data_IF_728057167063
#
_entry.id   IF_728057167063
#
_cell.length_a   1.000
_cell.length_b   1.000
_cell.length_c   1.000
_cell.angle_alpha   90.00
_cell.angle_beta   90.00
_cell.angle_gamma   90.00
#
_symmetry.space_group_name_H-M   'P 1'
#
loop_
_entity.id
_entity.type
_entity.pdbx_description
1 polymer ?
#
# COMPACT_ATOMS: atom_id res chain seq x y z
N UNK A 1 -17.18 -5.59 -19.74
CA UNK A 1 -15.54 -4.99 -19.77
C UNK A 1 -14.85 -4.50 -18.37
N UNK A 2 -13.61 -5.27 -17.99
CA UNK A 2 -12.74 -5.38 -17.40
C UNK A 2 -12.90 -3.73 -16.54
N UNK A 3 -13.17 -3.28 -15.36
CA UNK A 3 -12.65 -2.63 -14.68
C UNK A 3 -11.51 -2.75 -14.38
N UNK A 4 -10.70 -1.14 -14.75
CA UNK A 4 -9.55 -1.15 -14.63
C UNK A 4 -9.14 -1.51 -12.92
N UNK A 5 -8.32 -2.07 -12.56
CA UNK A 5 -7.91 -2.34 -11.06
C UNK A 5 -7.93 -0.66 -10.41
N UNK A 6 -8.66 -0.55 -9.14
CA UNK A 6 -8.41 0.59 -8.43
C UNK A 6 -7.20 1.47 -8.07
N UNK A 7 -7.10 2.67 -8.30
CA UNK A 7 -5.74 3.25 -8.25
C UNK A 7 -5.44 2.99 -6.66
N UNK A 8 -4.22 2.92 -6.51
CA UNK A 8 -3.55 2.94 -4.95
C UNK A 8 -4.13 3.67 -4.03
N UNK A 9 -4.34 5.15 -4.33
CA UNK A 9 -5.12 5.99 -3.73
C UNK A 9 -6.53 5.82 -3.68
N UNK A 10 -7.50 5.12 -3.98
CA UNK A 10 -8.94 4.79 -3.69
C UNK A 10 -8.95 3.26 -2.88
N UNK A 11 -8.12 2.30 -3.45
CA UNK A 11 -8.04 0.93 -2.65
C UNK A 11 -7.57 1.92 -0.87
N UNK A 12 -6.45 2.67 -1.05
CA UNK A 12 -6.19 2.82 0.53
C UNK A 12 -7.67 3.90 1.34
N UNK A 13 -8.43 4.43 0.36
CA UNK A 13 -9.21 5.38 0.92
C UNK A 13 -10.50 4.48 1.13
N UNK A 14 -10.96 3.50 0.46
CA UNK A 14 -11.50 2.43 0.58
C UNK A 14 -11.58 1.29 2.12
N UNK A 15 -10.28 1.06 1.83
CA UNK A 15 -9.98 0.68 3.32
C UNK A 15 -9.78 1.34 4.69
N UNK A 16 -9.72 3.02 4.47
CA UNK A 16 -10.08 3.54 5.54
C UNK A 16 -11.52 3.73 5.79
N UNK A 17 -12.34 4.12 4.61
CA UNK A 17 -14.30 3.40 5.01
C UNK A 17 -13.72 2.06 5.78
N UNK A 18 -13.80 1.35 5.77
CA UNK A 18 -13.80 0.21 5.82
C UNK A 18 -13.47 0.04 7.41
N UNK A 19 -12.40 0.48 8.19
CA UNK A 19 -11.99 0.68 9.32
C UNK A 19 -13.03 1.49 10.22
N UNK A 20 -13.50 2.28 9.51
CA UNK A 20 -14.25 3.36 10.47
C UNK A 20 -15.35 2.99 10.34
N UNK A 21 -16.21 1.95 9.60
CA UNK A 21 -17.78 1.55 9.12
C UNK A 21 -17.25 0.38 10.72
N UNK A 22 -16.31 -0.41 10.81
CA UNK A 22 -15.91 -1.19 11.51
C UNK A 22 -15.84 -0.90 13.24
N UNK A 23 -15.08 0.48 13.02
CA UNK A 23 -15.34 0.93 14.36
C UNK A 23 -16.06 2.07 14.95
N UNK A 24 -17.02 1.83 14.07
CA UNK A 24 -18.57 2.55 14.80
C UNK A 24 -19.04 1.77 15.39
N UNK A 25 -19.96 2.65 16.57
CA UNK A 25 -19.97 1.50 17.70
C UNK A 25 -21.84 1.13 16.70
N UNK A 26 -22.65 0.11 17.03
CA UNK A 26 -23.80 -0.91 16.21
C UNK A 26 -23.50 -1.34 15.27
N UNK A 27 -22.16 -0.91 14.41
CA UNK A 27 -22.50 -1.76 13.04
C UNK A 27 -21.97 -3.22 13.11
N UNK A 28 -20.91 -3.20 14.15
CA UNK A 28 -20.78 -4.89 14.39
C UNK A 28 -21.50 -5.98 15.54
N UNK A 29 -22.45 -5.21 15.94
CA UNK A 29 -23.62 -5.72 16.78
C UNK A 29 -24.86 -6.05 15.72
N UNK A 30 -25.13 -5.14 14.75
CA UNK A 30 -26.56 -5.64 13.50
C UNK A 30 -25.86 -6.30 12.51
N UNK A 31 -25.02 -6.71 12.44
CA UNK A 31 -24.54 -6.96 10.80
C UNK A 31 -24.61 -8.37 10.90
N UNK A 32 -25.60 -9.18 10.38
CA UNK A 32 -25.88 -10.69 9.63
C UNK A 32 -24.91 -10.84 9.02
N UNK A 33 -24.26 -10.05 8.04
CA UNK A 33 -23.55 -10.55 6.96
C UNK A 33 -22.33 -9.70 6.87
N UNK A 34 -21.17 -9.93 8.18
CA UNK A 34 -19.72 -8.89 7.96
C UNK A 34 -19.28 -9.28 6.46
N UNK A 35 -19.65 -10.26 5.77
CA UNK A 35 -18.81 -10.02 3.95
C UNK A 35 -19.33 -9.07 2.93
N UNK A 36 -20.42 -8.64 3.31
CA UNK A 36 -21.16 -7.37 2.55
C UNK A 36 -20.41 -6.06 2.91
N UNK A 37 -19.44 -5.96 4.24
CA UNK A 37 -18.78 -4.79 4.48
C UNK A 37 -17.67 -4.25 3.02
N UNK A 38 -17.22 -5.19 2.92
CA UNK A 38 -15.95 -4.78 1.63
C UNK A 38 -17.26 -3.76 0.39
N UNK A 39 -18.04 -4.75 -0.36
CA UNK A 39 -18.84 -4.41 -1.17
C UNK A 39 -19.80 -2.59 -0.62
N UNK A 40 -20.01 -2.91 0.26
CA UNK A 40 -20.42 -1.54 0.88
C UNK A 40 -19.38 -0.44 1.29
N UNK A 41 -18.13 -0.55 1.69
CA UNK A 41 -17.32 0.39 1.49
C UNK A 41 -16.68 1.07 0.24
N UNK A 42 -16.70 -0.17 -0.45
CA UNK A 42 -16.39 0.27 -2.17
C UNK A 42 -17.54 0.62 -3.21
N UNK A 43 -18.86 0.39 -2.32
CA UNK A 43 -20.11 1.66 -2.65
C UNK A 43 -20.14 3.09 -2.29
N UNK A 44 -19.40 2.91 -1.12
CA UNK A 44 -19.34 4.46 -0.62
C UNK A 44 -17.88 5.35 -1.58
N UNK A 45 -16.83 4.85 -1.55
CA UNK A 45 -15.60 5.14 -2.18
C UNK A 45 -16.26 5.50 -3.76
N UNK A 46 -17.09 4.61 -4.31
CA UNK A 46 -17.46 4.57 -5.59
C UNK A 46 -18.28 6.19 -5.70
N UNK A 47 -19.01 6.45 -4.69
CA UNK A 47 -19.67 7.35 -4.98
C UNK A 47 -19.28 8.86 -4.29
N UNK A 48 -18.41 9.15 -2.95
CA UNK A 48 -17.84 9.95 -2.45
C UNK A 48 -16.19 10.60 -2.88
N UNK A 49 -15.66 9.30 -3.94
CA UNK A 49 -14.16 9.64 -4.38
C UNK A 49 -14.07 10.69 -5.69
N UNK A 50 -15.14 10.65 -6.83
CA UNK A 50 -15.15 11.00 -7.63
C UNK A 50 -15.03 12.97 -7.18
N UNK A 51 -15.99 13.12 -6.19
CA UNK A 51 -16.15 14.46 -5.89
C UNK A 51 -15.01 15.13 -5.36
N UNK A 52 -14.21 14.23 -4.34
CA UNK A 52 -12.96 15.04 -3.86
C UNK A 52 -12.15 15.49 -4.44
N UNK A 53 -11.17 16.88 -4.07
CA UNK A 53 -10.27 17.62 -5.18
C UNK A 53 -9.22 16.78 -5.29
N UNK A 54 -8.39 16.84 -6.71
CA UNK A 54 -7.52 15.87 -7.21
C UNK A 54 -6.35 16.30 -6.09
N UNK A 55 -6.14 17.35 -5.11
CA UNK A 55 -5.32 17.14 -4.40
C UNK A 55 -5.12 15.83 -3.19
N UNK A 56 -6.18 15.59 -3.17
CA UNK A 56 -6.73 13.87 -1.94
C UNK A 56 -6.47 13.30 -3.16
N UNK A 57 -6.73 13.21 -4.11
CA UNK A 57 -7.04 11.61 -5.32
C UNK A 57 -5.60 11.36 -5.18
N UNK A 58 -4.46 12.08 -5.35
CA UNK A 58 -3.21 12.38 -5.76
C UNK A 58 -2.33 12.27 -4.67
N UNK A 59 -2.61 12.16 -3.53
CA UNK A 59 -2.04 12.70 -2.10
C UNK A 59 -0.99 11.41 -2.07
N UNK A 60 0.20 11.69 -1.79
CA UNK A 60 1.85 10.69 -1.51
C UNK A 60 2.05 11.86 -0.14
N UNK A 61 3.10 11.12 0.29
CA UNK A 61 4.39 11.59 1.24
C UNK A 61 4.86 12.93 0.64
N UNK A 62 5.12 12.73 -0.59
CA UNK A 62 5.71 13.94 -1.40
C UNK A 62 4.92 14.91 -1.45
N UNK A 63 3.28 14.84 -1.42
CA UNK A 63 2.24 16.08 -1.62
C UNK A 63 1.72 16.48 -0.66
N UNK A 64 2.17 15.81 0.41
CA UNK A 64 1.37 16.44 1.87
C UNK A 64 1.18 17.48 1.80
N UNK A 65 2.25 18.99 1.83
CA UNK A 65 2.13 20.00 2.03
C UNK A 65 1.05 20.70 1.13
N UNK A 66 0.80 19.89 -0.05
CA UNK A 66 -0.20 20.72 -1.24
C UNK A 66 -1.48 20.12 -0.73
N UNK A 67 -1.73 18.91 0.30
CA UNK A 67 -3.18 18.13 0.61
C UNK A 67 -3.97 19.54 1.92
N UNK A 68 -5.08 19.71 1.57
CA UNK A 68 -5.56 20.29 2.16
C UNK A 68 -6.44 19.68 3.76
N UNK A 69 -6.35 20.35 4.48
CA UNK A 69 -6.64 19.68 6.11
C UNK A 69 -8.40 19.53 5.89
N UNK A 70 -8.44 18.09 6.56
CA UNK A 70 -9.66 17.61 5.87
C UNK A 70 -10.94 19.05 6.77
N UNK A 71 -10.65 19.41 7.88
CA UNK A 71 -11.37 20.09 8.44
C UNK A 71 -11.77 21.30 7.70
N UNK A 72 -10.86 21.71 6.46
CA UNK A 72 -11.27 23.24 6.10
C UNK A 72 -11.70 22.74 4.61
N UNK A 73 -12.00 21.55 4.40
CA UNK A 73 -12.71 20.58 3.32
C UNK A 73 -13.79 20.82 3.08
N UNK A 74 -13.99 21.91 1.81
CA UNK A 74 -15.98 22.18 1.81
C UNK A 74 -15.98 20.64 0.88
N UNK A 75 -17.00 19.55 1.76
CA UNK A 75 -17.96 18.71 1.31
C UNK A 75 -19.29 18.76 0.40
N UNK A 76 -19.58 20.03 0.48
CA UNK A 76 -21.24 20.10 -0.26
C UNK A 76 -21.36 19.65 -1.51
N UNK A 77 -20.29 19.18 -2.27
CA UNK A 77 -20.65 18.25 -3.28
C UNK A 77 -20.70 16.97 -3.04
N UNK A 78 -20.63 16.53 -2.07
CA UNK A 78 -20.72 15.14 -1.71
C UNK A 78 -22.07 14.38 -2.38
N UNK A 79 -22.50 13.38 -2.51
CA UNK A 79 -23.67 12.88 -3.15
C UNK A 79 -24.77 12.30 -1.94
N UNK A 80 -25.98 12.77 -1.77
CA UNK A 80 -27.14 12.54 -0.99
C UNK A 80 -27.10 10.96 -0.63
N UNK A 81 -26.83 10.22 -1.73
CA UNK A 81 -26.53 8.05 -1.91
C UNK A 81 -25.34 8.08 -0.61
N UNK A 82 -24.35 8.67 -0.67
CA UNK A 82 -23.58 8.73 0.47
C UNK A 82 -24.01 9.00 1.78
N UNK A 83 -24.68 10.27 2.07
CA UNK A 83 -25.53 10.57 3.40
C UNK A 83 -26.70 9.38 4.17
N UNK A 84 -27.77 9.10 2.80
CA UNK A 84 -28.61 8.49 3.22
C UNK A 84 -27.87 6.89 3.46
N UNK A 85 -27.11 6.38 2.70
CA UNK A 85 -26.64 5.35 2.77
C UNK A 85 -26.08 5.01 4.53
N UNK A 86 -24.92 6.54 4.93
CA UNK A 86 -24.65 6.06 6.37
C UNK A 86 -25.95 6.29 7.57
N UNK A 87 -26.28 7.08 6.86
CA UNK A 87 -27.65 7.57 8.31
C UNK A 87 -28.82 5.82 8.18
N UNK A 88 -28.80 5.35 6.67
CA UNK A 88 -29.77 4.24 6.80
C UNK A 88 -29.35 2.44 7.55
N UNK A 89 -27.52 2.98 7.63
CA UNK A 89 -26.67 1.55 7.82
C UNK A 89 -26.66 2.13 9.49
N UNK A 90 -26.88 3.02 10.16
CA UNK A 90 -26.89 3.59 11.65
C UNK A 90 -25.64 4.43 12.24
N UNK A 91 -24.64 4.45 11.23
CA UNK A 91 -23.04 5.25 11.38
C UNK A 91 -23.02 6.76 11.67
N UNK A 92 -24.45 7.30 11.10
CA UNK A 92 -24.66 8.89 11.83
C UNK A 92 -25.84 8.77 11.67
N UNK A 93 -26.31 10.26 12.55
CA UNK A 93 -27.88 10.62 12.61
C UNK A 93 -28.48 11.42 11.61
N UNK A 94 -27.96 11.65 10.99
CA UNK A 94 -28.19 12.94 9.77
C UNK A 94 -26.90 13.49 8.96
N UNK A 95 -27.20 14.28 7.85
CA UNK A 95 -26.43 14.20 6.82
C UNK A 95 -24.93 15.55 7.60
N UNK A 96 -25.03 15.87 8.27
CA UNK A 96 -23.91 16.75 9.05
C UNK A 96 -22.82 15.51 9.91
N UNK A 97 -23.62 14.77 10.92
CA UNK A 97 -23.13 13.29 10.88
C UNK A 97 -22.25 12.76 10.23
N UNK A 98 -23.12 12.79 8.63
CA UNK A 98 -22.18 11.81 7.72
C UNK A 98 -20.97 12.68 7.12
N UNK A 99 -20.99 13.72 7.36
CA UNK A 99 -19.87 14.75 6.91
C UNK A 99 -18.63 14.80 7.88
N UNK A 100 -19.10 14.51 8.95
CA UNK A 100 -18.24 14.76 10.07
C UNK A 100 -17.99 13.47 10.34
N UNK A 101 -18.18 12.12 9.62
CA UNK A 101 -17.74 10.66 9.03
C UNK A 101 -17.26 10.90 8.00
N UNK A 102 -17.52 11.45 7.48
CA UNK A 102 -16.33 11.54 6.03
C UNK A 102 -15.06 11.91 6.47
N UNK A 103 -15.11 13.48 6.96
CA UNK A 103 -14.07 13.94 7.23
C UNK A 103 -12.95 13.38 8.39
N UNK A 104 -13.15 12.14 8.94
CA UNK A 104 -12.96 11.39 10.18
C UNK A 104 -11.95 10.31 9.11
N UNK A 105 -12.57 9.72 8.03
CA UNK A 105 -12.35 8.71 7.08
C UNK A 105 -11.18 9.27 6.49
N UNK A 106 -11.09 10.42 6.18
CA UNK A 106 -10.55 11.93 4.85
C UNK A 106 -8.80 11.96 5.92
N UNK A 107 -9.27 12.33 6.99
CA UNK A 107 -7.94 12.20 8.14
C UNK A 107 -7.31 10.86 8.26
N UNK A 108 -7.74 9.76 8.51
CA UNK A 108 -7.04 8.78 8.47
C UNK A 108 -6.48 8.30 7.03
N UNK A 109 -7.65 8.26 6.58
CA UNK A 109 -6.57 8.23 4.51
C UNK A 109 -5.40 9.37 4.46
N UNK A 110 -5.46 10.49 4.55
CA UNK A 110 -4.40 11.40 4.04
C UNK A 110 -3.09 10.69 5.51
N UNK A 111 -3.37 10.35 6.58
CA UNK A 111 -2.69 10.70 7.52
C UNK A 111 -1.70 9.14 7.12
N UNK A 112 -2.37 7.70 6.53
CA UNK A 112 -1.94 6.40 5.57
C UNK A 112 -0.53 6.98 4.66
N UNK A 113 -1.67 7.24 3.75
CA UNK A 113 -0.90 7.60 2.04
C UNK A 113 -0.08 9.10 2.42
N UNK A 114 0.07 9.62 3.50
CA UNK A 114 1.17 11.01 3.45
C UNK A 114 1.95 10.50 4.69
N UNK A 115 1.83 8.91 5.10
CA UNK A 115 2.82 8.66 6.14
C UNK A 115 4.18 8.86 5.62
N UNK A 116 5.47 9.25 6.42
CA UNK A 116 7.15 8.81 5.97
C UNK A 116 7.28 7.48 5.52
N UNK A 117 7.90 6.97 4.56
CA UNK A 117 8.36 6.11 4.34
C UNK A 117 9.21 4.82 5.17
N UNK A 118 8.92 4.41 5.74
CA UNK A 118 9.51 3.64 6.47
C UNK A 118 11.24 3.69 6.51
N UNK A 119 11.54 3.52 7.87
CA UNK A 119 13.36 3.67 8.05
C UNK A 119 13.46 2.09 7.56
N UNK A 120 14.20 2.19 6.30
CA UNK A 120 14.12 0.97 5.62
C UNK A 120 15.38 0.32 6.12
N UNK A 121 16.14 0.64 6.92
CA UNK A 121 16.71 -0.46 7.98
C UNK A 121 16.47 -0.67 9.04
N UNK A 122 15.23 -0.43 9.38
CA UNK A 122 14.30 -0.98 10.62
C UNK A 122 13.04 -1.74 10.33
N UNK A 123 13.46 -2.46 9.09
CA UNK A 123 12.33 -3.67 8.26
C UNK A 123 12.85 -4.77 7.85
N UNK A 124 13.98 -5.37 9.29
CA UNK A 124 15.12 -6.64 8.98
C UNK A 124 13.68 -7.54 9.49
N UNK A 125 13.29 -8.50 8.43
CA UNK A 125 13.07 -9.44 8.65
C UNK A 125 13.62 -10.57 9.11
N UNK A 126 13.02 -12.05 9.85
CA UNK A 126 13.72 -12.94 10.30
C UNK A 126 14.14 -14.27 9.54
N UNK A 127 13.42 -14.17 8.00
CA UNK A 127 13.16 -14.95 6.82
C UNK A 127 13.66 -13.77 5.75
N UNK A 128 14.59 -15.06 4.80
CA UNK A 128 15.22 -14.07 3.43
C UNK A 128 13.77 -14.31 2.78
N UNK A 129 13.28 -13.24 2.62
CA UNK A 129 11.96 -12.70 1.54
C UNK A 129 11.99 -12.82 0.03
N UNK A 130 12.77 -14.09 -0.49
CA UNK A 130 12.47 -14.65 -1.75
C UNK A 130 12.77 -16.02 -1.42
N UNK A 131 13.35 -16.86 -0.01
CA UNK A 131 13.14 -18.10 -0.29
C UNK A 131 12.49 -18.68 1.48
N UNK A 132 11.88 -17.61 2.01
CA UNK A 132 11.74 -17.88 3.35
C UNK A 132 12.23 -18.36 4.16
N UNK A 133 13.87 -18.65 4.31
CA UNK A 133 14.57 -19.63 5.22
C UNK A 133 14.54 -18.40 6.34
N UNK A 134 14.89 -19.04 7.42
CA UNK A 134 15.40 -17.86 8.78
C UNK A 134 16.52 -18.56 8.51
N UNK A 135 17.69 -17.73 8.19
CA UNK A 135 19.16 -17.69 8.28
C UNK A 135 19.70 -16.20 7.96
N UNK A 136 21.08 -15.97 8.22
CA UNK A 136 21.51 -14.73 7.99
C UNK A 136 20.98 -13.85 6.79
N UNK A 137 20.88 -13.02 6.97
CA UNK A 137 20.07 -12.18 6.17
C UNK A 137 21.19 -10.74 5.74
N UNK A 138 21.38 -10.57 4.96
CA UNK A 138 22.02 -9.11 4.25
C UNK A 138 20.89 -8.23 3.62
N UNK A 139 21.57 -6.79 3.52
CA UNK A 139 20.96 -5.86 3.17
C UNK A 139 20.89 -5.40 1.77
N UNK A 140 20.03 -5.74 1.03
CA UNK A 140 19.65 -5.40 -0.84
C UNK A 140 18.86 -4.22 -0.62
N UNK A 141 19.76 -3.35 -1.97
CA UNK A 141 18.84 -2.38 -2.74
C UNK A 141 18.15 -2.82 -3.72
N UNK A 142 16.47 -2.58 -2.97
CA UNK A 142 16.02 -2.98 -4.59
C UNK A 142 16.08 -2.13 -5.61
N UNK A 143 16.71 -0.64 -5.36
CA UNK A 143 17.07 -0.10 -6.54
C UNK A 143 18.32 0.56 -6.45
N UNK A 144 19.57 -0.41 -7.24
CA UNK A 144 20.55 -0.20 -7.28
C UNK A 144 21.18 1.43 -7.02
N UNK A 145 22.23 1.71 -5.81
CA UNK A 145 22.28 2.63 -5.68
C UNK A 145 23.16 3.64 -6.71
N UNK A 146 23.40 2.90 -7.31
CA UNK A 146 24.16 3.88 -8.64
C UNK A 146 23.40 4.45 -9.80
N UNK A 147 22.00 3.62 -9.75
CA UNK A 147 20.95 3.83 -10.53
C UNK A 147 20.39 5.10 -10.00
N UNK A 148 20.16 5.55 -8.67
CA UNK A 148 19.77 6.43 -7.58
C UNK A 148 19.22 7.51 -8.25
N UNK A 149 20.20 8.59 -8.68
CA UNK A 149 20.57 9.88 -9.62
C UNK A 149 20.10 9.82 -11.25
N UNK A 150 20.21 8.66 -11.52
CA UNK A 150 19.16 8.51 -13.02
C UNK A 150 17.68 8.48 -13.06
N UNK A 151 17.38 7.41 -11.65
CA UNK A 151 15.56 6.85 -11.52
C UNK A 151 15.36 8.38 -11.29
N UNK A 152 16.31 9.63 -10.61
CA UNK A 152 14.98 10.45 -10.21
C UNK A 152 15.20 11.68 -11.35
N UNK A 153 15.86 11.81 -12.26
CA UNK A 153 16.40 12.47 -13.26
C UNK A 153 15.34 11.96 -14.47
N UNK A 154 15.16 10.49 -14.56
CA UNK A 154 13.95 10.08 -15.42
C UNK A 154 12.76 10.06 -14.77
N UNK A 155 12.44 10.64 -13.59
CA UNK A 155 11.20 10.18 -12.69
C UNK A 155 10.66 8.57 -12.81
N UNK A 156 11.63 7.46 -12.62
CA UNK A 156 11.30 6.50 -12.29
C UNK A 156 10.65 6.35 -10.93
N UNK A 157 11.02 6.66 -9.52
CA UNK A 157 11.13 6.55 -8.61
C UNK A 157 10.99 8.08 -7.68
N UNK A 158 10.25 8.26 -6.59
CA UNK A 158 10.35 9.55 -5.60
C UNK A 158 11.75 9.12 -4.72
N UNK A 159 11.83 10.37 -4.33
CA UNK A 159 13.19 10.02 -3.63
C UNK A 159 12.83 9.23 -1.96
N UNK A 160 12.01 9.34 -1.50
CA UNK A 160 11.74 8.40 -0.57
C UNK A 160 11.74 6.76 -0.95
N UNK A 161 11.94 6.18 -1.80
CA UNK A 161 11.43 4.78 -2.22
C UNK A 161 12.86 4.25 -2.86
N UNK A 162 13.78 5.16 -3.32
CA UNK A 162 15.07 5.09 -3.27
C UNK A 162 15.97 4.05 -2.34
N UNK A 163 15.93 4.27 -1.36
CA UNK A 163 16.00 3.54 0.11
C UNK A 163 15.49 2.12 0.26
N UNK A 164 14.24 1.88 -0.69
CA UNK A 164 13.79 0.58 -0.32
C UNK A 164 14.81 -0.88 -0.36
N UNK A 165 14.62 -1.42 0.37
CA UNK A 165 15.42 -2.81 0.48
C UNK A 165 14.51 -4.07 0.49
N UNK A 166 15.66 -5.44 0.26
CA UNK A 166 14.96 -6.42 0.71
C UNK A 166 15.70 -6.80 1.61
N UNK A 167 16.10 -7.92 2.64
CA UNK A 167 16.43 -8.62 3.56
C UNK A 167 16.74 -10.29 2.89
N UNK A 168 17.58 -9.85 2.14
CA UNK A 168 17.94 -11.72 1.43
C UNK A 168 18.97 -12.32 2.17
N UNK A 169 18.84 -13.58 2.16
CA UNK A 169 19.73 -14.52 1.93
C UNK A 169 21.18 -14.73 1.16
N UNK A 170 22.55 -14.53 1.58
CA UNK A 170 23.83 -14.66 0.27
C UNK A 170 23.24 -14.95 -0.70
N UNK A 171 23.18 -16.11 -1.04
CA UNK A 171 22.49 -17.02 -2.17
C UNK A 171 21.26 -16.39 -3.17
N UNK A 172 20.18 -15.67 -2.42
CA UNK A 172 19.76 -15.22 -3.06
C UNK A 172 19.62 -13.54 -3.35
N UNK A 173 20.73 -12.75 -2.62
CA UNK A 173 20.96 -11.87 -3.14
C UNK A 173 21.85 -12.41 -4.55
N UNK A 174 23.03 -12.99 -4.16
CA UNK A 174 23.63 -13.08 -5.32
C UNK A 174 23.19 -13.75 -6.81
N UNK A 175 21.69 -14.00 -6.44
CA UNK A 175 21.15 -14.60 -7.55
C UNK A 175 19.90 -13.10 -8.20
N UNK A 176 19.77 -12.17 -7.17
CA UNK A 176 18.81 -11.05 -8.11
C UNK A 176 19.65 -10.08 -8.49
N UNK A 177 21.01 -10.12 -7.99
CA UNK A 177 22.30 -9.15 -9.22
C UNK A 177 22.52 -10.53 -10.87
N UNK A 178 22.18 -11.67 -10.83
CA UNK A 178 22.27 -12.31 -12.04
C UNK A 178 21.01 -12.71 -12.79
N UNK A 179 20.12 -12.40 -12.56
CA UNK A 179 18.75 -12.11 -13.11
C UNK A 179 18.54 -10.75 -13.54
N UNK A 180 18.95 -10.28 -13.71
CA UNK A 180 18.59 -9.05 -14.88
C UNK A 180 19.72 -7.92 -14.38
N UNK A 181 19.75 -7.03 -15.31
CA UNK A 181 20.66 -5.91 -14.99
C UNK A 181 20.21 -4.82 -14.00
N UNK A 182 21.06 -4.08 -13.41
CA UNK A 182 20.86 -3.06 -12.89
C UNK A 182 19.64 -1.96 -13.37
N UNK A 183 19.64 -1.63 -14.68
CA UNK A 183 18.55 -0.75 -15.00
C UNK A 183 16.96 -1.37 -14.68
N UNK A 184 17.43 -2.43 -15.51
CA UNK A 184 15.93 -3.79 -15.23
C UNK A 184 15.12 -3.66 -13.98
N UNK A 185 16.34 -4.00 -12.89
CA UNK A 185 16.47 -4.05 -11.29
C UNK A 185 15.84 -2.62 -11.03
N UNK A 186 16.39 -1.95 -11.51
CA UNK A 186 15.72 -0.33 -11.04
C UNK A 186 14.64 -0.29 -11.65
N UNK A 187 14.26 -0.82 -12.86
CA UNK A 187 12.80 0.05 -13.27
C UNK A 187 11.16 -1.19 -13.58
N UNK A 188 11.49 -1.77 -13.81
CA UNK A 188 10.76 -3.10 -13.39
C UNK A 188 10.84 -4.17 -12.44
N UNK A 189 11.90 -4.57 -11.66
CA UNK A 189 12.07 -5.49 -10.49
C UNK A 189 12.18 -5.18 -8.97
N UNK A 190 11.77 -3.56 -9.28
CA UNK A 190 12.72 -2.50 -7.36
C UNK A 190 11.68 -2.90 -6.34
N UNK A 191 10.77 -4.05 -6.52
CA UNK A 191 9.55 -4.74 -5.23
C UNK A 191 10.56 -6.12 -5.11
N UNK A 192 9.86 -7.02 -3.89
CA UNK A 192 10.16 -8.10 -3.35
C UNK A 192 9.23 -8.90 -4.31
N UNK A 193 8.16 -8.44 -4.73
CA UNK A 193 6.87 -8.80 -5.58
C UNK A 193 7.00 -8.92 -6.81
N UNK A 194 7.35 -7.53 -7.64
CA UNK A 194 7.91 -8.12 -9.05
C UNK A 194 9.39 -8.57 -8.83
N UNK A 195 9.99 -9.12 -8.27
CA UNK A 195 11.30 -9.97 -7.91
C UNK A 195 10.47 -11.43 -8.12
N UNK A 196 9.55 -11.68 -7.14
CA UNK A 196 9.25 -12.92 -6.86
C UNK A 196 8.01 -13.50 -7.96
N UNK A 197 7.55 -11.94 -8.95
CA UNK A 197 6.73 -12.38 -10.15
C UNK A 197 7.95 -12.94 -11.53
N UNK A 198 8.92 -12.80 -11.32
CA UNK A 198 10.01 -13.65 -12.54
C UNK A 198 9.53 -15.39 -12.42
N UNK A 199 9.79 -15.68 -13.20
CA UNK A 199 9.67 -17.24 -13.56
C UNK A 199 10.97 -17.90 -13.04
N UNK A 200 11.88 -17.31 -13.19
CA UNK A 200 13.90 -17.62 -12.85
C UNK A 200 13.80 -17.39 -11.28
N UNK A 201 13.34 -16.33 -10.90
CA UNK A 201 13.47 -16.05 -9.49
C UNK A 201 12.75 -17.08 -8.60
N UNK A 202 11.08 -17.61 -9.15
CA UNK A 202 10.46 -18.54 -8.62
C UNK A 202 10.91 -19.80 -8.44
N UNK A 203 11.73 -20.36 -9.78
CA UNK A 203 12.32 -21.56 -9.77
C UNK A 203 13.51 -21.52 -8.74
N UNK A 204 13.58 -20.64 -8.57
CA UNK A 204 15.18 -20.41 -7.91
C UNK A 204 14.68 -20.59 -5.98
N UNK A 205 13.73 -19.93 -5.95
CA UNK A 205 12.81 -19.72 -4.71
C UNK A 205 12.81 -21.27 -4.52
N UNK A 206 12.36 -21.91 -5.15
CA UNK A 206 11.39 -23.01 -4.50
C UNK A 206 12.76 -24.11 -4.02
N UNK A 207 13.98 -23.96 -4.95
CA UNK A 207 15.46 -24.49 -4.45
C UNK A 207 15.70 -23.91 -3.87
N UNK A 208 15.82 -22.72 -3.35
CA UNK A 208 16.98 -22.54 -2.31
C UNK A 208 16.21 -22.81 -1.12
N UNK A 209 15.06 -22.73 -0.51
CA UNK A 209 13.66 -22.96 0.62
C UNK A 209 14.13 -24.79 0.58
N UNK A 210 14.44 -25.75 -0.04
CA UNK A 210 15.15 -26.74 0.53
C UNK A 210 16.17 -26.81 1.20
N UNK A 211 17.04 -25.85 0.63
CA UNK A 211 18.96 -26.04 1.35
C UNK A 211 19.10 -25.81 2.42
N UNK A 212 19.76 -26.52 2.97
CA UNK A 212 20.01 -27.14 4.36
C UNK A 212 21.38 -25.83 4.54
N UNK A 213 21.20 -25.36 5.42
CA UNK A 213 22.14 -24.15 6.62
C UNK A 213 22.84 -24.63 7.41
N UNK A 214 23.83 -24.23 7.71
CA UNK A 214 24.71 -24.81 9.28
C UNK A 214 25.25 -26.47 8.99
N UNK A 215 24.83 -26.80 8.48
CA UNK A 215 25.23 -28.73 7.71
C UNK A 215 26.70 -28.14 7.37
N UNK A 216 28.00 -28.85 8.07
CA UNK A 216 29.57 -28.50 7.62
C UNK A 216 28.85 -29.67 6.51
N UNK A 217 29.53 -30.01 5.49
CA UNK A 217 30.22 -30.88 4.60
C UNK A 217 31.19 -31.47 4.95
N UNK A 218 31.52 -32.85 5.57
CA UNK A 218 32.24 -33.57 5.71
C UNK A 218 32.92 -34.52 4.71
#
# INVERSE_FOLDING_TARGET
MPSDPPTPQLAAFTDALARRILASPGFADDTDDPAGLPDFAAFLAGEAWPTLPAALRTASYATRGAVPAPDTLSLDSTPTSVADSLTSCGLCADGDGALAFLRRVLDDYVSDVCAPPPVWARTRTTECEICARAVPLTYHHLVPRALHAKALKRGWHAAEMLGAVAWLCRPCHTTVHGVASNEELARTYFTVEALLGREDIQRWAKYAAKQRWGVRRG
#
